data_IF_945010519115
#
_entry.id   IF_945010519115
#
_cell.length_a   1.000
_cell.length_b   1.000
_cell.length_c   1.000
_cell.angle_alpha   90.00
_cell.angle_beta   90.00
_cell.angle_gamma   90.00
#
_symmetry.space_group_name_H-M   'P 1'
#
loop_
_entity.id
_entity.type
_entity.pdbx_description
1 polymer ?
#
# COMPACT_ATOMS: atom_id res chain seq x y z
N UNK A 1 -5.89 7.80 -16.30
CA UNK A 1 -4.91 7.35 -15.68
C UNK A 1 -5.70 6.29 -14.61
N UNK A 2 -6.60 6.55 -13.46
CA UNK A 2 -7.11 5.63 -12.69
C UNK A 2 -7.90 4.24 -12.99
N UNK A 3 -8.13 3.99 -14.45
CA UNK A 3 -8.47 3.33 -15.42
C UNK A 3 -7.38 2.29 -15.73
N UNK A 4 -6.57 3.27 -16.31
CA UNK A 4 -5.41 2.53 -17.45
C UNK A 4 -4.45 2.02 -16.63
N UNK A 5 -3.91 2.91 -14.76
CA UNK A 5 -2.99 3.27 -14.20
C UNK A 5 -3.06 3.01 -12.80
N UNK A 6 -3.98 2.33 -11.91
CA UNK A 6 -4.24 2.21 -10.94
C UNK A 6 -3.02 2.42 -9.99
N UNK A 7 -3.27 2.71 -8.74
CA UNK A 7 -2.43 2.74 -7.61
C UNK A 7 -1.58 1.65 -6.95
N UNK A 8 -1.08 0.87 -7.44
CA UNK A 8 -0.76 -0.39 -7.27
C UNK A 8 0.02 -0.11 -5.32
N UNK A 9 0.64 0.82 -4.64
CA UNK A 9 1.00 1.00 -3.45
C UNK A 9 0.69 2.58 -2.81
N UNK A 10 0.22 2.54 -1.91
CA UNK A 10 -0.11 3.89 -1.15
C UNK A 10 1.52 4.09 -0.13
N UNK A 11 1.99 5.64 -0.14
CA UNK A 11 3.13 6.16 0.58
C UNK A 11 2.33 7.00 1.00
N UNK A 12 2.24 7.72 2.54
CA UNK A 12 2.09 8.05 3.39
C UNK A 12 2.78 8.60 4.38
N UNK A 13 3.54 9.60 4.26
CA UNK A 13 4.47 10.74 4.95
C UNK A 13 4.47 11.78 5.70
N UNK A 14 4.77 11.55 6.97
CA UNK A 14 5.08 12.59 7.77
C UNK A 14 6.46 12.99 8.25
N UNK A 15 6.32 14.09 9.14
CA UNK A 15 7.74 14.76 9.60
C UNK A 15 7.98 13.64 11.11
N UNK A 16 8.97 13.46 11.60
CA UNK A 16 9.26 13.04 13.13
C UNK A 16 8.68 13.16 13.60
N UNK A 17 7.65 13.93 14.31
CA UNK A 17 6.60 14.51 15.60
C UNK A 17 5.31 14.43 14.97
N UNK A 18 4.91 13.90 13.62
CA UNK A 18 3.56 13.79 13.47
C UNK A 18 3.34 12.86 13.50
N UNK A 19 1.92 12.79 13.66
CA UNK A 19 0.96 11.76 13.91
C UNK A 19 0.76 10.26 13.07
N UNK A 20 1.13 9.45 13.73
CA UNK A 20 1.27 8.02 13.61
C UNK A 20 -0.06 7.33 12.73
N UNK A 21 -1.22 7.37 13.93
CA UNK A 21 -2.45 7.45 13.56
C UNK A 21 -3.00 8.08 12.64
N UNK A 22 -3.15 9.21 12.60
CA UNK A 22 -4.09 10.50 11.33
C UNK A 22 -2.75 9.33 9.99
N UNK A 23 -1.51 9.13 9.37
CA UNK A 23 -1.11 8.76 8.86
C UNK A 23 -1.82 7.54 8.39
N UNK A 24 -2.19 6.64 9.45
CA UNK A 24 -3.00 5.47 9.69
C UNK A 24 -4.48 5.52 8.58
N UNK A 25 -5.02 6.52 9.29
CA UNK A 25 -6.25 6.75 8.42
C UNK A 25 -6.18 7.24 7.40
N UNK A 26 -5.47 7.85 7.06
CA UNK A 26 -5.06 8.60 5.84
C UNK A 26 -4.88 7.39 4.89
N UNK A 27 -3.73 6.90 5.36
CA UNK A 27 -3.99 5.19 4.34
C UNK A 27 -5.09 4.22 4.01
N UNK A 28 -5.59 4.24 5.61
CA UNK A 28 -6.64 3.48 5.45
C UNK A 28 -7.92 4.13 4.89
N UNK A 29 -8.15 5.30 4.29
CA UNK A 29 -9.19 5.75 4.08
C UNK A 29 -8.60 5.82 1.92
N UNK A 30 -7.74 5.89 1.62
CA UNK A 30 -6.92 5.90 0.39
C UNK A 30 -7.48 4.16 -0.39
N UNK A 31 -6.98 3.09 0.79
CA UNK A 31 -7.21 1.61 -0.25
C UNK A 31 -8.24 1.61 0.04
N UNK A 32 -8.91 1.69 0.99
CA UNK A 32 -10.33 1.46 1.06
C UNK A 32 -11.53 2.14 -0.30
N UNK A 33 -10.82 3.32 -0.39
CA UNK A 33 -11.77 3.78 -1.70
C UNK A 33 -10.77 3.42 -2.93
N UNK A 34 -9.59 2.80 -3.16
CA UNK A 34 -9.26 2.32 -4.53
C UNK A 34 -9.95 0.88 -4.37
N UNK A 35 -9.96 0.30 -3.13
CA UNK A 35 -10.45 -0.93 -3.87
C UNK A 35 -11.72 -1.06 -3.63
N UNK A 36 -12.50 -0.16 -3.36
CA UNK A 36 -14.28 0.06 -3.45
C UNK A 36 -14.50 0.18 -5.15
N UNK A 37 -12.99 1.06 -5.94
CA UNK A 37 -13.04 1.71 -7.17
C UNK A 37 -12.68 0.12 -8.30
N UNK A 38 -11.68 -0.33 -7.50
CA UNK A 38 -11.60 -2.01 -8.25
C UNK A 38 -12.50 -2.85 -7.98
N UNK A 39 -13.22 -2.78 -7.04
CA UNK A 39 -14.47 -3.82 -7.26
C UNK A 39 -15.79 -3.15 -7.92
N UNK A 40 -15.96 -2.20 -8.41
CA UNK A 40 -16.82 -1.39 -9.33
C UNK A 40 -16.19 -1.75 -10.46
N UNK A 41 -14.87 -1.53 -10.95
CA UNK A 41 -14.51 -1.93 -12.28
C UNK A 41 -14.54 -3.83 -12.49
N UNK A 42 -14.30 -4.27 -11.30
CA UNK A 42 -14.24 -5.59 -11.86
C UNK A 42 -15.43 -6.26 -12.00
N UNK A 43 -16.53 -5.48 -11.37
CA UNK A 43 -18.21 -6.16 -11.86
C UNK A 43 -18.69 -6.07 -12.94
N UNK A 44 -17.56 -5.45 -13.61
CA UNK A 44 -18.15 -5.22 -15.18
C UNK A 44 -16.36 -6.42 -16.52
N UNK A 45 -16.06 -7.02 -15.82
CA UNK A 45 -14.69 -7.71 -16.29
C UNK A 45 -15.10 -9.18 -15.74
N UNK A 46 -14.69 -10.07 -16.62
CA UNK A 46 -14.59 -11.67 -16.78
C UNK A 46 -13.57 -12.16 -15.84
N UNK A 47 -13.07 -11.09 -15.31
CA UNK A 47 -11.93 -11.96 -13.81
C UNK A 47 -12.39 -10.60 -12.64
N UNK A 48 -13.32 -11.57 -12.03
CA UNK A 48 -13.73 -10.75 -10.72
C UNK A 48 -12.25 -10.65 -9.60
N UNK A 49 -12.41 -9.61 -9.13
CA UNK A 49 -11.24 -9.31 -7.65
C UNK A 49 -12.22 -9.89 -6.75
N UNK A 50 -11.23 -11.28 -5.91
CA UNK A 50 -11.57 -11.88 -4.98
C UNK A 50 -11.93 -11.14 -3.69
N UNK A 51 -12.49 -11.09 -3.01
CA UNK A 51 -12.67 -11.03 -1.60
C UNK A 51 -11.62 -11.30 -1.11
N UNK A 52 -10.94 -10.55 -0.05
CA UNK A 52 -9.58 -10.67 1.16
C UNK A 52 -8.29 -10.50 0.21
N UNK A 53 -8.39 -9.93 -0.77
CA UNK A 53 -6.95 -9.26 -1.44
C UNK A 53 -6.42 -8.10 -0.30
N UNK A 54 -4.97 -8.51 -0.25
CA UNK A 54 -4.25 -7.72 0.86
C UNK A 54 -3.26 -6.86 -0.19
N UNK A 55 -3.42 -5.80 0.09
CA UNK A 55 -2.66 -4.52 -1.01
C UNK A 55 -1.22 -3.68 0.37
N UNK A 56 -0.40 -3.96 -0.28
CA UNK A 56 1.24 -3.22 0.85
C UNK A 56 0.62 -1.86 0.59
N UNK A 57 1.21 -1.26 1.70
CA UNK A 57 1.29 0.31 2.19
C UNK A 57 2.32 0.86 2.67
N UNK A 58 3.06 1.66 2.57
CA UNK A 58 4.02 2.37 3.44
C UNK A 58 3.37 3.75 4.12
N UNK A 59 4.05 3.47 5.47
CA UNK A 59 3.90 4.51 6.10
C UNK A 59 5.17 5.23 6.14
N UNK A 60 5.86 6.69 6.34
CA UNK A 60 7.07 7.30 6.32
C UNK A 60 6.92 7.85 7.71
N UNK A 61 7.45 7.79 8.25
CA UNK A 61 7.67 9.07 9.86
C UNK A 61 8.71 8.93 9.95
N UNK A 62 9.66 10.50 9.81
CA UNK A 62 10.28 10.98 9.39
C UNK A 62 11.79 10.42 8.66
N UNK A 63 12.54 9.70 8.85
CA UNK A 63 13.49 9.35 8.41
C UNK A 63 13.00 7.57 7.82
N UNK A 64 11.88 6.91 8.49
CA UNK A 64 11.82 5.74 8.94
C UNK A 64 10.77 5.06 8.17
N UNK A 65 10.91 4.01 7.47
CA UNK A 65 9.79 3.26 6.67
C UNK A 65 9.17 2.46 7.04
N UNK A 66 8.18 2.07 6.94
CA UNK A 66 7.24 0.83 7.82
C UNK A 66 6.35 0.07 6.78
N UNK A 67 6.45 -1.09 6.34
CA UNK A 67 5.39 -1.72 5.99
C UNK A 67 4.13 -1.75 6.29
N UNK A 68 3.01 -1.66 5.62
CA UNK A 68 1.83 -2.04 6.17
C UNK A 68 1.08 -2.97 5.58
N UNK A 69 -0.11 -3.70 5.55
CA UNK A 69 -1.20 -4.34 4.93
C UNK A 69 -2.45 -3.72 5.38
N UNK A 70 -3.38 -3.64 4.34
CA UNK A 70 -4.33 -3.41 4.31
C UNK A 70 -5.16 -4.52 3.34
N UNK A 71 -6.02 -5.13 4.48
CA UNK A 71 -6.96 -6.98 3.92
C UNK A 71 -8.04 -6.15 3.67
N UNK A 72 -8.78 -6.37 2.30
CA UNK A 72 -10.15 -6.43 1.89
C UNK A 72 -10.81 -7.38 2.83
N UNK A 73 -11.44 -7.16 4.44
CA UNK A 73 -12.17 -8.00 4.33
C UNK A 73 -14.05 -7.93 4.03
N UNK A 74 -14.87 -8.88 4.15
CA UNK A 74 -16.05 -8.50 3.97
C UNK A 74 -16.60 -7.82 4.22
N UNK A 75 -16.76 -7.06 5.69
CA UNK A 75 -17.44 -5.61 6.09
C UNK A 75 -16.31 -4.43 6.17
N UNK A 76 -15.29 -5.15 6.67
CA UNK A 76 -13.93 -3.94 7.40
C UNK A 76 -13.04 -4.18 6.84
N UNK A 77 -11.92 -2.85 6.32
CA UNK A 77 -10.63 -3.51 5.67
C UNK A 77 -10.15 -2.69 6.91
N UNK A 78 -9.31 -4.33 7.07
CA UNK A 78 -7.99 -3.84 8.23
C UNK A 78 -6.62 -3.41 7.86
N UNK A 79 -6.47 -2.60 8.59
CA UNK A 79 -4.71 -2.18 8.58
C UNK A 79 -4.04 -2.80 9.49
N UNK A 80 -2.89 -3.67 8.91
CA UNK A 80 -2.17 -4.45 9.68
C UNK A 80 -0.55 -3.83 9.71
N UNK A 81 -0.10 -3.19 10.86
CA UNK A 81 0.99 -2.93 10.48
C UNK A 81 2.22 -4.31 10.89
N UNK A 82 3.00 -3.92 10.14
CA UNK A 82 4.23 -5.40 10.24
C UNK A 82 5.67 -5.38 10.77
N UNK A 83 6.45 -4.52 9.40
CA UNK A 83 7.84 -4.59 9.64
C UNK A 83 8.52 -3.17 8.95
N UNK A 84 9.41 -3.02 10.03
CA UNK A 84 10.15 -1.30 9.32
C UNK A 84 10.89 -1.93 8.19
N UNK A 85 11.12 -1.77 7.06
CA UNK A 85 11.77 -1.66 5.88
C UNK A 85 13.05 -1.23 5.78
N UNK A 86 13.55 -0.07 6.97
CA UNK A 86 14.84 0.60 6.60
C UNK A 86 14.73 2.04 7.35
N UNK A 87 15.50 2.86 7.53
CA UNK A 87 15.64 4.37 7.73
C UNK A 87 16.76 5.03 6.68
N UNK A 88 16.30 6.27 6.76
CA UNK A 88 16.56 7.43 5.33
C UNK A 88 18.10 8.49 6.35
N UNK A 89 18.43 7.41 7.67
CA UNK A 89 19.70 8.64 8.43
C UNK A 89 20.95 7.36 8.39
N UNK A 90 21.32 6.53 7.49
CA UNK A 90 22.18 5.65 7.39
C UNK A 90 22.17 5.06 5.76
N UNK A 91 23.39 5.01 5.21
CA UNK A 91 24.09 4.22 3.91
C UNK A 91 23.03 3.30 3.86
N UNK A 92 22.97 2.39 4.73
CA UNK A 92 22.76 1.06 4.64
C UNK A 92 20.79 1.22 4.50
N UNK A 93 20.27 1.95 5.51
CA UNK A 93 19.06 2.08 5.44
C UNK A 93 18.25 2.46 4.53
N UNK A 94 18.89 3.78 3.45
CA UNK A 94 18.69 3.64 2.07
C UNK A 94 18.68 2.63 1.37
N UNK A 95 20.04 1.95 1.87
CA UNK A 95 20.09 1.02 0.42
C UNK A 95 18.68 -0.33 0.81
N UNK A 96 18.82 -0.54 1.95
CA UNK A 96 17.36 -1.63 2.25
C UNK A 96 15.97 -1.16 1.54
N UNK A 97 15.57 0.22 2.37
CA UNK A 97 14.56 1.29 1.56
C UNK A 97 14.13 1.18 -0.19
N UNK A 98 15.50 1.11 -0.49
CA UNK A 98 15.53 1.24 -2.15
C UNK A 98 15.70 -0.47 -2.43
N UNK A 99 15.94 -1.21 -1.75
CA UNK A 99 15.59 -2.61 -1.90
C UNK A 99 14.48 -3.49 -2.33
N UNK A 100 13.55 -2.62 -0.73
CA UNK A 100 12.31 -2.94 -0.59
C UNK A 100 11.22 -2.29 -1.83
N UNK A 101 11.51 -1.20 -2.20
CA UNK A 101 10.79 -0.71 -3.58
C UNK A 101 11.27 -0.95 -4.42
N UNK A 102 11.86 -1.70 -4.50
CA UNK A 102 11.82 -1.99 -5.81
C UNK A 102 11.76 -3.88 -5.94
N UNK A 103 11.47 -4.46 -4.78
CA UNK A 103 10.74 -5.62 -4.76
C UNK A 103 9.35 -5.39 -4.71
N UNK A 104 8.85 -4.26 -4.35
CA UNK A 104 7.40 -3.92 -4.14
C UNK A 104 7.18 -3.82 -5.75
N UNK A 105 7.72 -2.91 -6.25
CA UNK A 105 7.93 -2.60 -7.64
C UNK A 105 7.73 -3.60 -8.79
N UNK A 106 8.21 -4.89 -7.93
CA UNK A 106 8.38 -6.49 -8.87
C UNK A 106 6.76 -7.27 -8.82
N UNK A 107 6.64 -6.51 -7.30
CA UNK A 107 5.43 -6.94 -6.66
C UNK A 107 3.93 -6.84 -7.82
N UNK A 108 4.18 -5.17 -7.81
CA UNK A 108 3.17 -4.66 -8.86
C UNK A 108 3.03 -5.04 -9.88
N UNK A 109 3.85 -5.17 -10.89
CA UNK A 109 4.32 -6.02 -12.62
C UNK A 109 3.84 -6.93 -12.21
N UNK A 110 3.64 -7.97 -11.92
CA UNK A 110 3.67 -9.39 -11.30
C UNK A 110 2.13 -9.92 -11.07
N UNK A 111 1.78 -9.18 -10.35
CA UNK A 111 1.08 -9.66 -8.73
C UNK A 111 -0.38 -8.88 -9.17
N UNK A 112 -0.02 -7.17 -8.70
CA UNK A 112 -1.02 -6.78 -9.02
C UNK A 112 -1.75 -6.18 -10.24
N UNK A 113 -1.03 -5.63 -11.40
CA UNK A 113 -1.41 -5.26 -12.22
C UNK A 113 -1.96 -6.82 -13.68
N UNK A 114 -1.83 -7.77 -13.34
CA UNK A 114 -2.73 -8.75 -13.64
C UNK A 114 -4.17 -8.73 -13.42
N UNK A 115 -4.39 -8.45 -12.11
CA UNK A 115 -5.75 -7.95 -11.55
C UNK A 115 -6.61 -6.72 -12.24
N UNK A 116 -6.07 -6.81 -13.33
CA UNK A 116 -6.43 -5.16 -13.86
C UNK A 116 -7.07 -5.40 -15.27
#
# INVERSE_FOLDING_TARGET
PLRSQPIAISIETKVVDGSVEEAKAQLSIWVSSHLKRLRTLSSTSQTRMELNTTLPVIQVNGSVWTLLFLIDGEEVVQLVETVTIGDTRSVVGCYQVVAFLRHLGKWALTIFQPWL
#
